data_IF_716222353141
#
_entry.id   IF_716222353141
#
_cell.length_a   1.000
_cell.length_b   1.000
_cell.length_c   1.000
_cell.angle_alpha   90.00
_cell.angle_beta   90.00
_cell.angle_gamma   90.00
#
_symmetry.space_group_name_H-M   'P 1'
#
loop_
_entity.id
_entity.type
_entity.pdbx_description
1 polymer ?
#
# COMPACT_ATOMS: atom_id res chain seq x y z
N UNK A 1 -13.32 18.73 -39.61
CA UNK A 1 -13.51 18.16 -37.64
C UNK A 1 -12.30 17.23 -38.27
N UNK A 2 -11.11 17.39 -37.69
CA UNK A 2 -9.66 16.40 -37.63
C UNK A 2 -10.40 15.21 -37.01
N UNK A 3 -10.32 14.14 -37.53
CA UNK A 3 -10.24 12.94 -37.04
C UNK A 3 -9.36 12.73 -36.18
N UNK A 4 -8.64 12.75 -35.07
CA UNK A 4 -7.63 12.83 -34.62
C UNK A 4 -7.38 10.81 -34.36
N UNK A 5 -6.12 10.44 -34.99
CA UNK A 5 -6.05 8.83 -34.36
C UNK A 5 -6.22 8.66 -33.45
N UNK A 6 -6.91 7.52 -32.88
CA UNK A 6 -6.46 7.80 -31.41
C UNK A 6 -5.38 6.81 -30.56
N UNK A 7 -4.98 7.20 -29.53
CA UNK A 7 -3.97 7.34 -28.78
C UNK A 7 -3.05 6.12 -28.67
N UNK A 8 -2.03 5.70 -29.03
CA UNK A 8 -1.29 4.27 -28.49
C UNK A 8 -1.16 4.10 -27.38
N UNK A 9 -1.16 2.65 -26.68
CA UNK A 9 -1.24 2.49 -25.30
C UNK A 9 0.52 3.44 -24.66
N UNK A 10 1.41 3.39 -25.60
CA UNK A 10 2.55 4.45 -25.25
C UNK A 10 1.81 5.84 -24.84
N UNK A 11 1.11 6.71 -25.96
CA UNK A 11 0.78 7.78 -26.03
C UNK A 11 -0.17 8.09 -24.61
N UNK A 12 -0.97 7.42 -24.46
CA UNK A 12 -2.48 7.15 -23.39
C UNK A 12 -2.04 6.94 -22.06
N UNK A 13 -0.40 6.84 -21.69
CA UNK A 13 0.30 6.53 -20.56
C UNK A 13 0.93 7.88 -20.27
N UNK A 14 1.48 8.55 -21.17
CA UNK A 14 1.65 10.39 -21.20
C UNK A 14 0.94 11.34 -21.42
N UNK A 15 -0.23 10.89 -21.98
CA UNK A 15 -1.34 12.14 -22.38
C UNK A 15 -1.90 12.58 -20.90
N UNK A 16 -1.60 13.56 -19.89
CA UNK A 16 -2.46 14.04 -19.16
C UNK A 16 -4.39 14.24 -18.89
N UNK A 17 -4.56 14.40 -20.35
CA UNK A 17 -5.95 14.78 -20.46
C UNK A 17 -7.04 13.33 -20.68
N UNK A 18 -6.27 12.56 -21.21
CA UNK A 18 -6.67 11.31 -20.87
C UNK A 18 -6.53 10.19 -19.79
N UNK A 19 -5.81 10.64 -19.03
CA UNK A 19 -5.50 10.17 -17.50
C UNK A 19 -6.86 10.50 -16.62
N UNK A 20 -6.63 12.03 -17.07
CA UNK A 20 -7.98 12.93 -16.03
C UNK A 20 -9.10 12.71 -16.50
N UNK A 21 -9.57 12.12 -18.15
CA UNK A 21 -10.67 11.96 -18.11
C UNK A 21 -11.25 10.07 -18.48
N UNK A 22 -10.36 9.41 -18.04
CA UNK A 22 -10.01 8.07 -17.58
C UNK A 22 -10.27 8.44 -15.79
N UNK A 23 -9.84 8.98 -15.21
CA UNK A 23 -9.58 9.56 -13.86
C UNK A 23 -11.32 9.78 -13.28
N UNK A 24 -11.94 10.72 -13.60
CA UNK A 24 -13.29 11.41 -13.64
C UNK A 24 -14.07 10.37 -14.46
N UNK A 25 -13.91 9.51 -15.28
CA UNK A 25 -14.81 8.43 -16.06
C UNK A 25 -15.11 7.37 -15.11
N UNK A 26 -14.22 6.91 -13.97
CA UNK A 26 -14.04 5.78 -13.36
C UNK A 26 -13.52 6.52 -11.69
N UNK A 27 -13.69 6.94 -11.05
CA UNK A 27 -13.01 7.51 -9.79
C UNK A 27 -12.86 6.34 -9.26
N UNK A 28 -11.69 5.11 -9.05
CA UNK A 28 -11.51 4.23 -8.09
C UNK A 28 -11.38 4.11 -6.71
N UNK A 29 -12.23 4.04 -5.49
CA UNK A 29 -11.55 4.20 -4.68
C UNK A 29 -11.57 2.79 -4.28
N UNK A 30 -10.06 2.50 -3.34
CA UNK A 30 -9.71 1.03 -2.84
C UNK A 30 -10.99 0.70 -2.75
N UNK A 31 -11.46 -0.58 -1.99
CA UNK A 31 -12.30 -1.49 -1.32
C UNK A 31 -11.75 -1.10 0.51
N UNK A 32 -12.09 -0.67 1.11
CA UNK A 32 -12.07 -0.74 2.71
C UNK A 32 -11.81 -2.23 2.98
N UNK A 33 -10.71 -2.48 3.63
CA UNK A 33 -10.35 -3.65 4.23
C UNK A 33 -10.77 -4.17 5.72
N UNK A 34 -11.43 -3.24 6.15
CA UNK A 34 -12.26 -3.55 7.56
C UNK A 34 -13.71 -3.22 6.99
N UNK A 35 -14.62 -4.08 7.16
CA UNK A 35 -16.13 -3.75 7.12
C UNK A 35 -16.58 -3.19 8.50
N UNK A 36 -17.65 -2.51 8.27
CA UNK A 36 -18.45 -1.33 9.45
C UNK A 36 -18.27 -2.05 10.85
N UNK A 37 -18.02 -3.45 10.75
CA UNK A 37 -18.55 -4.46 11.95
C UNK A 37 -17.27 -3.93 12.57
N UNK A 38 -16.31 -4.84 12.30
CA UNK A 38 -14.77 -4.59 12.49
C UNK A 38 -14.09 -3.08 12.56
N UNK A 39 -14.91 -2.12 12.28
CA UNK A 39 -14.43 -0.78 12.48
C UNK A 39 -15.05 -0.49 13.81
N UNK A 40 -16.27 -1.08 13.98
CA UNK A 40 -16.77 -0.81 15.52
C UNK A 40 -16.02 -1.57 16.35
N UNK A 41 -15.85 -2.14 16.16
CA UNK A 41 -15.08 -3.39 17.84
C UNK A 41 -13.63 -2.73 17.52
N UNK A 42 -12.85 -2.25 16.28
CA UNK A 42 -11.91 -1.75 16.53
C UNK A 42 -11.85 -0.79 17.39
N UNK A 43 -13.03 0.18 17.56
CA UNK A 43 -13.28 1.41 18.47
C UNK A 43 -13.38 0.95 20.04
N UNK A 44 -14.33 0.07 20.18
CA UNK A 44 -14.95 -0.59 21.28
C UNK A 44 -14.13 -1.48 22.15
N UNK A 45 -12.95 -2.31 21.53
CA UNK A 45 -12.72 -3.64 22.13
C UNK A 45 -11.15 -3.42 22.01
N UNK A 46 -9.96 -3.21 23.00
CA UNK A 46 -8.74 -3.56 23.04
C UNK A 46 -7.88 -4.54 22.23
N UNK A 47 -8.91 -5.45 22.72
CA UNK A 47 -7.97 -7.19 21.69
C UNK A 47 -8.17 -7.13 20.49
N UNK A 48 -9.61 -6.75 20.45
CA UNK A 48 -9.70 -6.67 19.01
C UNK A 48 -9.12 -5.53 17.79
N UNK A 49 -8.95 -4.36 18.54
CA UNK A 49 -8.04 -3.41 18.11
C UNK A 49 -6.52 -3.73 17.67
N UNK A 50 -6.09 -4.69 18.27
CA UNK A 50 -4.62 -5.12 18.13
C UNK A 50 -4.84 -6.30 17.44
N UNK A 51 -6.01 -7.21 17.17
CA UNK A 51 -5.94 -8.19 15.98
C UNK A 51 -6.29 -7.89 14.88
N UNK A 52 -6.99 -6.73 14.45
CA UNK A 52 -7.69 -5.84 13.26
C UNK A 52 -6.44 -5.28 12.92
N UNK A 53 -5.54 -4.42 13.75
CA UNK A 53 -4.32 -3.75 13.75
C UNK A 53 -3.58 -4.81 12.80
N UNK A 54 -3.31 -5.65 13.20
CA UNK A 54 -1.92 -6.55 12.92
C UNK A 54 -3.04 -7.48 11.42
N UNK A 55 -4.04 -7.47 11.26
CA UNK A 55 -4.77 -7.90 10.03
C UNK A 55 -4.24 -6.78 9.00
N UNK A 56 -4.31 -5.30 8.77
CA UNK A 56 -4.21 -4.20 8.64
C UNK A 56 -2.38 -4.49 8.01
N UNK A 57 -1.68 -4.86 8.95
CA UNK A 57 -0.38 -4.93 8.84
C UNK A 57 0.24 -6.16 7.72
N UNK A 58 -0.41 -7.22 7.86
CA UNK A 58 -0.22 -8.08 6.88
C UNK A 58 -1.08 -8.20 5.56
N UNK A 59 -2.20 -7.37 5.32
CA UNK A 59 -2.50 -7.39 3.83
C UNK A 59 -1.59 -6.10 3.49
N UNK A 60 -1.00 -5.12 4.11
CA UNK A 60 0.00 -4.52 3.83
C UNK A 60 0.71 -5.03 3.24
N UNK A 61 1.85 -6.47 3.83
CA UNK A 61 2.87 -6.72 3.57
C UNK A 61 2.27 -7.49 2.44
N UNK A 62 1.29 -8.27 2.20
CA UNK A 62 0.74 -9.33 1.08
C UNK A 62 0.55 -7.79 -0.06
N UNK A 63 0.51 -6.73 -0.33
CA UNK A 63 0.39 -5.53 -1.33
C UNK A 63 1.74 -5.22 -1.47
N UNK A 64 2.94 -5.98 -1.20
CA UNK A 64 3.93 -5.66 -1.88
C UNK A 64 4.34 -6.49 -2.91
N UNK A 65 3.30 -7.53 -3.42
CA UNK A 65 3.72 -8.04 -4.54
C UNK A 65 3.16 -7.33 -5.44
N UNK A 66 4.32 -7.81 -6.90
CA UNK A 66 3.82 -6.57 -8.00
C UNK A 66 3.06 -7.28 -9.08
N UNK A 67 1.64 -7.00 -8.03
CA UNK A 67 0.73 -7.49 -8.85
C UNK A 67 -0.90 -6.69 -9.00
N UNK A 68 -1.75 -7.01 -9.80
CA UNK A 68 -2.98 -6.06 -9.58
C UNK A 68 -3.71 -6.18 -9.02
N UNK A 69 -4.37 -5.30 -8.18
CA UNK A 69 -5.49 -5.69 -7.37
C UNK A 69 -6.56 -6.34 -6.96
N UNK A 70 -6.93 -6.76 -7.78
CA UNK A 70 -7.74 -8.15 -8.10
C UNK A 70 -7.58 -9.50 -7.67
N UNK A 71 -5.56 -9.34 -7.97
CA UNK A 71 -4.96 -10.57 -8.11
C UNK A 71 -4.60 -10.67 -5.81
N UNK A 72 -4.20 -9.24 -5.34
CA UNK A 72 -3.92 -9.03 -3.84
C UNK A 72 -4.82 -9.09 -3.01
N UNK A 73 -6.13 -9.38 -4.09
CA UNK A 73 -7.81 -9.52 -3.13
C UNK A 73 -8.08 -10.76 -2.72
N UNK A 74 -8.30 -11.39 -3.97
CA UNK A 74 -7.84 -12.80 -4.40
C UNK A 74 -6.70 -13.57 -3.18
N UNK A 75 -5.61 -13.24 -3.56
CA UNK A 75 -4.67 -14.04 -2.40
C UNK A 75 -5.20 -13.93 -0.90
N UNK A 76 -5.15 -12.35 -0.32
CA UNK A 76 -5.65 -11.94 1.01
C UNK A 76 -7.13 -12.92 1.40
N UNK A 77 -8.01 -12.94 0.74
CA UNK A 77 -9.46 -14.12 0.88
C UNK A 77 -8.65 -14.91 1.19
N UNK A 78 -7.95 -15.97 0.33
CA UNK A 78 -7.79 -17.40 0.14
C UNK A 78 -6.62 -17.05 1.68
N UNK A 79 -5.74 -16.64 2.33
CA UNK A 79 -5.66 -16.03 3.05
C UNK A 79 -5.70 -15.73 4.61
N UNK A 80 -7.14 -15.56 4.38
CA UNK A 80 -8.19 -15.01 5.60
C UNK A 80 -9.32 -16.23 5.61
N UNK A 81 -9.47 -17.26 4.58
CA UNK A 81 -10.65 -18.00 4.84
C UNK A 81 -9.67 -19.22 5.45
N UNK A 82 -8.31 -19.47 4.81
CA UNK A 82 -7.28 -20.39 5.80
C UNK A 82 -7.12 -19.80 7.26
N UNK A 83 -7.32 -19.09 7.64
CA UNK A 83 -7.01 -18.44 9.44
C UNK A 83 -6.18 -18.33 9.54
N UNK A 84 -5.16 -17.96 8.12
CA UNK A 84 -3.43 -17.98 8.28
C UNK A 84 -3.38 -16.36 9.52
N UNK A 85 -3.92 -15.36 8.92
CA UNK A 85 -3.63 -14.12 10.00
C UNK A 85 -3.85 -13.76 11.47
N UNK A 86 -5.33 -15.11 12.03
CA UNK A 86 -5.70 -14.79 13.32
C UNK A 86 -4.66 -16.21 13.68
N UNK A 87 -3.63 -17.05 13.33
CA UNK A 87 -3.20 -18.13 14.19
C UNK A 87 -1.61 -17.25 14.57
N UNK A 88 -1.27 -16.62 12.72
CA UNK A 88 -0.23 -15.66 13.51
C UNK A 88 -0.53 -14.58 14.32
N UNK A 89 -1.12 -13.75 14.79
CA UNK A 89 -1.78 -13.18 15.59
C UNK A 89 -1.54 -13.82 17.11
N UNK A 90 -1.83 -15.35 17.15
CA UNK A 90 -2.60 -15.71 18.24
C UNK A 90 -0.98 -16.85 18.12
N UNK A 91 0.25 -16.46 17.52
CA UNK A 91 1.38 -17.23 17.69
C UNK A 91 1.27 -19.15 17.48
N UNK A 92 0.40 -19.03 17.48
CA UNK A 92 -0.32 -20.99 16.54
C UNK A 92 0.29 -20.94 15.59
N UNK A 93 0.53 -20.24 14.38
CA UNK A 93 1.13 -20.63 13.19
C UNK A 93 2.21 -21.35 12.70
N UNK A 94 2.51 -22.09 12.48
CA UNK A 94 3.74 -23.17 12.00
C UNK A 94 4.34 -22.00 10.73
N UNK A 95 5.23 -21.32 10.86
CA UNK A 95 6.16 -20.61 10.10
C UNK A 95 6.48 -21.24 9.25
N UNK A 96 6.93 -22.89 9.33
CA UNK A 96 7.63 -23.94 9.11
C UNK A 96 7.40 -24.06 7.30
N UNK A 97 5.91 -25.27 8.46
CA UNK A 97 5.35 -25.43 7.75
C UNK A 97 4.68 -24.77 5.80
N UNK A 98 4.30 -22.99 6.47
CA UNK A 98 4.11 -22.32 5.55
C UNK A 98 5.41 -21.78 4.29
N UNK A 99 6.33 -22.34 4.74
CA UNK A 99 7.27 -22.46 4.14
C UNK A 99 7.70 -23.27 3.20
N UNK A 100 7.03 -24.20 3.40
CA UNK A 100 7.12 -25.57 2.38
C UNK A 100 5.96 -25.21 1.09
N UNK A 101 4.03 -25.14 1.49
CA UNK A 101 3.12 -25.06 1.10
C UNK A 101 2.53 -23.55 1.24
N UNK A 102 2.81 -22.77 0.88
CA UNK A 102 2.06 -21.61 1.24
C UNK A 102 0.60 -21.64 0.46
N UNK A 103 -0.75 -21.36 1.30
CA UNK A 103 -1.73 -20.98 0.51
C UNK A 103 -1.62 -20.38 -1.00
N UNK A 104 -0.73 -19.13 -1.05
CA UNK A 104 -0.27 -18.37 -1.71
C UNK A 104 1.33 -18.33 -2.20
N UNK A 105 1.47 -18.83 -3.33
CA UNK A 105 2.70 -18.21 -3.71
C UNK A 105 3.17 -17.54 -4.85
N UNK A 106 3.42 -16.40 -3.79
CA UNK A 106 3.57 -15.01 -4.92
C UNK A 106 5.15 -14.12 -4.01
N UNK A 107 5.97 -13.66 -4.47
CA UNK A 107 7.30 -13.05 -4.43
C UNK A 107 6.81 -11.47 -4.48
N UNK A 108 7.65 -10.82 -4.04
CA UNK A 108 7.57 -9.55 -3.63
C UNK A 108 8.69 -8.97 -5.19
N UNK A 109 8.80 -7.67 -5.49
CA UNK A 109 9.61 -7.33 -6.49
C UNK A 109 10.80 -7.57 -6.61
N UNK A 110 11.24 -8.80 -5.66
CA UNK A 110 12.42 -9.13 -6.03
C UNK A 110 12.46 -10.61 -5.95
N UNK A 111 11.06 -11.44 -5.93
CA UNK A 111 11.19 -12.83 -6.50
C UNK A 111 11.08 -13.49 -4.97
N UNK A 112 11.32 -12.61 -4.09
CA UNK A 112 11.30 -13.41 -2.57
C UNK A 112 9.56 -13.45 -1.56
N UNK A 113 9.49 -14.88 -1.53
CA UNK A 113 7.95 -15.03 -1.16
C UNK A 113 7.68 -13.94 0.05
N UNK A 114 6.50 -13.50 0.02
CA UNK A 114 6.10 -12.87 0.82
C UNK A 114 5.83 -13.47 2.44
N UNK A 115 6.76 -13.85 3.65
CA UNK A 115 6.19 -14.21 4.28
C UNK A 115 6.32 -13.01 5.60
N UNK A 116 5.64 -13.38 6.43
CA UNK A 116 4.90 -12.55 7.99
C UNK A 116 5.63 -12.82 9.31
N UNK A 117 6.97 -13.88 8.98
CA UNK A 117 7.72 -13.97 10.47
C UNK A 117 7.79 -12.88 10.84
N UNK A 118 8.19 -11.72 10.54
CA UNK A 118 8.68 -10.77 10.75
C UNK A 118 7.67 -9.73 11.59
N UNK A 119 6.80 -9.84 10.91
CA UNK A 119 5.50 -9.42 11.82
C UNK A 119 4.80 -10.03 12.93
N UNK A 120 4.70 -11.50 12.70
CA UNK A 120 4.74 -12.28 13.94
C UNK A 120 5.25 -12.19 14.92
N UNK A 121 7.19 -12.15 14.80
CA UNK A 121 7.82 -11.96 15.70
C UNK A 121 7.55 -10.44 16.61
N UNK A 122 7.31 -9.35 15.75
CA UNK A 122 6.87 -7.96 16.50
C UNK A 122 5.87 -7.81 16.69
N UNK A 123 5.02 -8.72 16.75
CA UNK A 123 3.98 -8.57 17.34
C UNK A 123 2.76 -7.32 18.76
N UNK A 124 4.17 -7.43 19.54
CA UNK A 124 4.36 -6.95 20.65
C UNK A 124 4.50 -5.59 20.43
N UNK A 125 4.98 -5.40 19.31
CA UNK A 125 6.10 -3.75 19.14
C UNK A 125 4.46 -3.43 18.10
N UNK A 126 3.52 -3.89 17.45
CA UNK A 126 2.66 -3.37 16.64
C UNK A 126 1.62 -3.38 17.30
N UNK A 127 1.64 -3.79 18.67
CA UNK A 127 0.20 -3.07 19.74
C UNK A 127 0.41 -1.92 20.35
N UNK A 128 1.80 -1.75 20.97
CA UNK A 128 2.03 -0.85 21.07
C UNK A 128 2.16 0.76 21.02
N UNK A 129 1.74 0.88 18.76
CA UNK A 129 1.47 1.64 18.48
C UNK A 129 -0.27 2.37 18.44
N UNK A 130 -1.30 1.39 19.28
CA UNK A 130 -2.51 1.47 19.65
C UNK A 130 -2.90 2.10 20.91
N UNK A 131 -3.80 2.65 20.75
CA UNK A 131 -4.73 3.12 20.02
C UNK A 131 -4.22 4.55 19.04
N UNK A 132 -4.11 5.32 19.72
CA UNK A 132 -3.05 6.03 18.17
C UNK A 132 -1.51 6.54 19.02
N UNK A 133 -0.61 6.76 18.43
CA UNK A 133 0.66 7.18 19.22
C UNK A 133 0.81 8.35 18.67
N UNK A 134 1.65 9.15 19.94
CA UNK A 134 1.92 10.65 19.55
C UNK A 134 3.02 11.31 18.79
N UNK A 135 3.75 10.59 17.86
CA UNK A 135 4.77 10.84 17.52
C UNK A 135 4.33 10.18 16.12
N UNK A 136 3.88 11.31 15.18
CA UNK A 136 3.96 10.68 13.67
C UNK A 136 4.86 10.14 13.29
N UNK A 137 6.11 11.01 13.12
CA UNK A 137 7.44 10.02 12.63
C UNK A 137 7.64 9.14 12.85
N UNK A 138 7.73 9.28 14.33
CA UNK A 138 8.40 7.92 14.45
C UNK A 138 7.16 6.68 14.95
N UNK A 139 6.00 6.96 14.52
CA UNK A 139 5.03 6.02 14.01
C UNK A 139 5.09 5.21 12.62
N UNK A 140 5.80 6.02 11.68
CA UNK A 140 5.97 5.39 10.50
C UNK A 140 7.22 4.76 10.49
N UNK A 141 8.52 5.44 10.74
CA UNK A 141 9.99 4.66 11.29
C UNK A 141 9.44 3.42 11.85
N UNK A 142 8.78 3.14 13.34
CA UNK A 142 8.39 2.05 13.81
C UNK A 142 7.82 0.88 12.47
N UNK A 143 6.82 1.55 12.14
CA UNK A 143 6.29 0.02 11.10
C UNK A 143 7.17 0.05 10.06
N UNK A 144 7.96 0.92 9.57
CA UNK A 144 9.17 -0.04 8.65
C UNK A 144 10.17 -1.00 9.24
N UNK A 145 10.77 -0.27 10.35
CA UNK A 145 11.95 -0.82 11.54
C UNK A 145 11.45 -2.15 11.47
N UNK A 146 10.46 -2.76 12.08
CA UNK A 146 10.20 -3.70 12.86
C UNK A 146 9.20 -4.76 11.42
N UNK A 147 8.91 -4.46 10.47
CA UNK A 147 8.66 -5.21 9.52
C UNK A 147 9.62 -6.38 8.68
N UNK A 148 11.09 -5.89 8.97
CA UNK A 148 12.28 -6.13 7.94
C UNK A 148 12.08 -6.14 6.89
N UNK A 149 11.33 -4.23 6.49
CA UNK A 149 11.62 -3.89 5.02
C UNK A 149 10.50 -4.26 4.25
N UNK A 150 9.47 -5.12 4.81
CA UNK A 150 8.06 -6.03 4.18
C UNK A 150 7.14 -4.41 4.16
N UNK A 151 7.23 -3.53 4.96
CA UNK A 151 6.49 -2.34 5.01
C UNK A 151 6.83 -0.93 4.64
N UNK A 152 7.79 -1.21 3.81
CA UNK A 152 9.21 -0.55 3.02
C UNK A 152 7.72 1.00 2.90
N UNK A 153 7.33 0.75 1.48
CA UNK A 153 6.27 2.18 1.17
C UNK A 153 5.19 1.73 1.70
N UNK A 154 4.58 0.34 2.86
CA UNK A 154 3.41 -0.15 2.85
C UNK A 154 2.42 0.57 3.98
N UNK A 155 4.44 1.04 4.98
CA UNK A 155 4.07 2.01 6.28
C UNK A 155 3.03 2.98 6.08
N UNK A 156 3.11 4.03 5.10
CA UNK A 156 2.68 5.37 4.83
C UNK A 156 0.93 4.51 4.45
N UNK A 157 0.81 3.39 3.46
CA UNK A 157 -0.54 2.73 3.36
C UNK A 157 -1.27 2.82 4.38
N UNK A 158 -0.72 1.85 5.63
CA UNK A 158 -1.32 1.69 7.19
C UNK A 158 -1.47 3.14 7.54
N UNK A 159 -1.11 4.19 7.87
CA UNK A 159 -1.29 5.62 8.19
C UNK A 159 -2.32 5.87 7.45
N UNK A 160 -2.41 5.82 6.08
CA UNK A 160 -3.38 6.10 5.41
C UNK A 160 -5.10 5.23 5.74
N UNK A 161 -5.01 4.07 5.97
CA UNK A 161 -6.05 3.24 6.31
C UNK A 161 -6.59 3.52 7.59
N UNK A 162 -5.62 4.28 8.35
CA UNK A 162 -5.71 4.24 9.79
C UNK A 162 -6.80 5.61 10.02
N UNK A 163 -5.86 6.22 9.12
CA UNK A 163 -6.45 7.83 9.33
C UNK A 163 -7.66 7.82 8.85
N UNK A 164 -7.80 7.35 7.06
CA UNK A 164 -8.63 7.29 6.06
C UNK A 164 -10.17 6.73 7.07
N UNK A 165 -10.22 5.50 7.68
CA UNK A 165 -10.97 5.04 8.84
C UNK A 165 -11.67 5.82 10.07
N UNK A 166 -10.85 6.73 10.18
CA UNK A 166 -11.10 7.32 11.78
C UNK A 166 -10.42 6.03 12.52
N UNK A 167 -10.04 5.77 12.93
CA UNK A 167 -9.14 4.60 13.69
C UNK A 167 -7.92 5.79 14.08
N UNK A 168 -7.00 6.38 13.39
CA UNK A 168 -6.30 7.69 14.19
C UNK A 168 -7.04 8.62 13.67
N UNK A 169 -6.65 9.25 14.49
CA UNK A 169 -7.31 11.34 14.65
C UNK A 169 -6.35 12.39 14.37
N UNK A 170 -5.20 11.96 14.45
CA UNK A 170 -3.93 13.06 14.42
C UNK A 170 -3.49 13.27 12.93
N UNK A 171 -4.26 15.17 13.13
CA UNK A 171 -4.19 15.46 11.27
C UNK A 171 -2.92 15.46 11.32
N UNK A 172 -1.49 15.15 12.11
CA UNK A 172 -0.07 15.22 11.89
C UNK A 172 0.19 14.10 10.82
N UNK A 173 -0.85 12.67 11.39
CA UNK A 173 -0.47 11.69 10.38
C UNK A 173 -0.99 11.79 8.90
N UNK A 174 -1.73 12.37 8.92
CA UNK A 174 -2.15 12.79 7.55
C UNK A 174 -1.10 12.71 6.35
N UNK A 175 -0.17 13.71 6.96
CA UNK A 175 1.45 14.23 6.24
C UNK A 175 2.24 12.97 5.56
N UNK A 176 1.90 11.53 6.43
CA UNK A 176 2.56 10.48 6.08
C UNK A 176 1.48 9.58 5.07
N UNK A 177 -0.01 10.10 4.86
CA UNK A 177 -0.89 9.09 3.95
C UNK A 177 -0.55 9.30 2.45
N UNK A 178 0.57 9.77 2.15
CA UNK A 178 0.23 10.70 0.36
C UNK A 178 1.63 9.89 0.07
N UNK A 179 2.00 8.34 -0.09
CA UNK A 179 3.56 8.18 -0.63
C UNK A 179 2.88 7.97 -2.75
N UNK A 180 3.84 8.14 -3.11
CA UNK A 180 3.86 8.31 -4.65
C UNK A 180 4.05 7.08 -5.43
N UNK A 181 3.71 6.30 -6.17
CA UNK A 181 4.59 5.07 -6.66
C UNK A 181 5.97 5.33 -6.59
N UNK A 182 6.55 4.44 -6.47
CA UNK A 182 8.38 4.32 -7.33
C UNK A 182 8.03 4.73 -8.49
N UNK A 183 7.53 4.62 -9.47
CA UNK A 183 7.76 4.67 -10.73
C UNK A 183 7.18 6.20 -11.32
N UNK A 184 6.29 6.36 -10.55
CA UNK A 184 5.31 7.99 -10.44
C UNK A 184 6.56 8.80 -10.15
N UNK A 185 6.51 8.62 -8.92
CA UNK A 185 8.06 9.43 -7.74
C UNK A 185 9.25 9.52 -9.41
N UNK A 186 9.99 8.64 -9.55
CA UNK A 186 10.69 8.82 -10.57
C UNK A 186 10.43 9.77 -12.02
N UNK A 187 9.16 9.57 -12.45
CA UNK A 187 8.80 9.97 -13.84
C UNK A 187 8.63 12.08 -13.11
N UNK A 188 7.96 11.47 -12.19
CA UNK A 188 7.77 13.20 -11.55
C UNK A 188 8.76 14.06 -11.28
N UNK A 189 9.75 13.54 -10.96
CA UNK A 189 11.43 13.79 -10.95
C UNK A 189 12.22 14.33 -12.33
N UNK A 190 12.23 13.42 -13.31
CA UNK A 190 12.39 13.58 -14.54
C UNK A 190 11.81 14.24 -15.41
N UNK A 191 10.34 14.79 -15.38
CA UNK A 191 9.45 16.07 -15.58
C UNK A 191 9.73 17.31 -14.92
N UNK A 192 10.82 17.26 -13.93
CA UNK A 192 11.24 18.46 -13.00
C UNK A 192 9.80 19.00 -12.24
N UNK A 193 8.79 18.40 -12.14
CA UNK A 193 7.73 18.57 -11.29
C UNK A 193 7.79 18.45 -9.68
N UNK A 194 8.83 17.81 -8.84
CA UNK A 194 9.41 17.07 -7.68
C UNK A 194 10.68 17.52 -7.75
N UNK A 195 10.97 18.55 -7.05
CA UNK A 195 12.88 18.86 -6.78
C UNK A 195 13.02 17.66 -5.68
N UNK A 196 13.34 16.53 -6.25
CA UNK A 196 14.25 15.68 -5.25
C UNK A 196 15.48 14.38 -6.81
N UNK A 197 16.53 14.22 -5.73
CA UNK A 197 17.54 13.42 -6.76
C UNK A 197 17.06 12.46 -7.60
N UNK A 198 17.54 12.47 -9.10
CA UNK A 198 16.38 11.15 -10.12
C UNK A 198 16.69 10.03 -9.35
N UNK A 199 17.52 9.80 -8.14
CA UNK A 199 17.90 8.56 -7.44
C UNK A 199 17.33 8.52 -6.32
N UNK A 200 16.09 9.07 -5.71
CA UNK A 200 15.76 9.24 -5.01
C UNK A 200 14.55 8.01 -4.14
N UNK A 201 14.78 6.89 -3.46
CA UNK A 201 14.45 5.61 -2.94
C UNK A 201 14.60 5.40 -1.94
N UNK A 202 15.37 6.38 -0.73
CA UNK A 202 15.23 5.88 0.67
C UNK A 202 14.20 6.16 1.08
N UNK A 203 13.51 5.41 2.65
CA UNK A 203 12.52 5.84 2.95
C UNK A 203 12.76 6.89 3.67
N UNK A 204 13.86 7.91 3.97
CA UNK A 204 13.39 9.19 4.30
C UNK A 204 13.24 10.55 2.87
N UNK A 205 13.54 9.60 1.75
CA UNK A 205 12.97 10.39 0.71
C UNK A 205 11.40 10.31 -0.33
N UNK A 206 10.84 9.38 0.83
CA UNK A 206 9.66 9.01 0.76
C UNK A 206 8.98 9.83 2.03
N UNK A 207 9.24 9.60 3.32
CA UNK A 207 8.92 10.73 3.75
C UNK A 207 8.29 11.94 3.20
N UNK A 208 9.73 12.71 2.71
CA UNK A 208 9.41 13.77 2.26
C UNK A 208 8.96 13.99 0.92
N UNK A 209 8.84 13.03 0.40
CA UNK A 209 7.89 13.02 -1.19
C UNK A 209 6.21 13.18 -0.84
N UNK A 210 5.95 12.30 0.73
CA UNK A 210 4.68 12.74 1.61
C UNK A 210 4.60 13.59 1.79
N UNK A 211 4.94 14.01 2.84
CA UNK A 211 5.08 15.48 3.42
C UNK A 211 4.80 16.50 2.20
N UNK A 212 5.41 16.67 1.27
CA UNK A 212 5.36 17.38 0.29
C UNK A 212 3.67 17.76 -0.71
N UNK A 213 3.45 16.06 -0.94
CA UNK A 213 2.23 15.72 -1.86
C UNK A 213 1.19 16.59 -1.08
N UNK A 214 1.20 15.70 0.23
CA UNK A 214 0.01 16.23 1.48
C UNK A 214 -0.45 18.04 1.64
N UNK A 215 1.49 18.85 1.09
CA UNK A 215 1.17 20.42 1.57
C UNK A 215 0.21 20.88 -0.26
N UNK A 216 0.80 20.27 -1.17
CA UNK A 216 0.06 19.99 -2.72
C UNK A 216 -1.58 19.59 -2.25
N UNK A 217 -1.76 18.82 -1.50
CA UNK A 217 -3.24 18.53 -1.65
C UNK A 217 -3.87 19.71 -0.83
N UNK A 218 -3.57 19.84 -0.10
CA UNK A 218 -4.27 21.14 1.23
C UNK A 218 -4.60 22.52 0.49
N UNK A 219 -3.98 22.68 -0.35
CA UNK A 219 -3.90 23.94 -1.08
C UNK A 219 -5.05 23.72 -2.35
N UNK A 220 -5.36 22.37 -2.79
CA UNK A 220 -6.61 22.00 -3.82
C UNK A 220 -7.64 21.68 -2.20
N UNK A 221 -7.63 21.73 -1.46
CA UNK A 221 -8.57 21.66 -0.15
C UNK A 221 -9.31 20.25 -0.14
N UNK A 222 -8.06 19.11 -0.52
CA UNK A 222 -8.19 17.81 -1.00
C UNK A 222 -8.12 16.95 0.53
N UNK A 223 -8.97 16.23 0.51
CA UNK A 223 -8.93 14.97 1.55
C UNK A 223 -8.08 13.85 1.50
N UNK A 224 -7.28 13.22 3.02
CA UNK A 224 -6.52 11.89 3.22
C UNK A 224 -7.22 10.94 2.10
N UNK A 225 -6.41 10.22 1.31
CA UNK A 225 -6.62 9.15 0.70
C UNK A 225 -7.00 9.42 -0.69
N UNK A 226 -7.26 11.04 -1.28
CA UNK A 226 -7.11 10.99 -2.72
C UNK A 226 -6.18 10.39 -3.98
N UNK A 227 -5.22 10.61 -3.58
CA UNK A 227 -4.09 9.91 -4.23
C UNK A 227 -3.35 8.59 -3.49
N UNK A 228 -4.22 7.46 -4.16
CA UNK A 228 -4.03 6.09 -3.57
C UNK A 228 -2.31 6.01 -4.16
N UNK A 229 -1.93 5.55 -2.90
CA UNK A 229 -0.32 4.93 -2.79
C UNK A 229 -0.60 3.66 -3.96
N UNK A 230 -0.27 3.23 -5.34
CA UNK A 230 -0.86 2.92 -6.73
C UNK A 230 0.42 1.20 -5.72
N UNK A 231 -0.53 0.49 -4.63
CA UNK A 231 -0.27 -1.03 -4.93
C UNK A 231 -0.59 -1.63 -6.77
N UNK A 232 -1.53 -1.09 -7.17
CA UNK A 232 -2.34 -1.60 -8.26
C UNK A 232 -3.36 -0.38 -8.69
N UNK A 233 -3.55 0.81 -8.82
CA UNK A 233 -4.38 1.78 -9.89
C UNK A 233 -4.08 1.65 -11.19
N UNK A 234 -2.88 0.92 -11.71
CA UNK A 234 -2.46 0.63 -13.33
C UNK A 234 -3.08 -0.68 -13.66
N UNK A 235 -4.44 -0.42 -14.06
CA UNK A 235 -5.30 -1.71 -14.38
C UNK A 235 -4.63 -2.65 -15.38
N UNK A 236 -3.58 -2.95 -15.25
CA UNK A 236 -3.01 -3.85 -16.15
C UNK A 236 -1.24 -4.56 -16.54
N UNK A 237 -0.88 -4.42 -14.88
CA UNK A 237 0.87 -4.45 -14.78
C UNK A 237 0.91 -5.34 -13.40
N UNK A 238 1.04 -6.29 -13.68
CA UNK A 238 1.64 -7.66 -12.89
C UNK A 238 2.94 -7.23 -13.44
N UNK A 239 4.52 -7.05 -12.73
CA UNK A 239 5.60 -7.27 -13.14
C UNK A 239 5.58 -8.80 -14.07
N UNK A 240 5.45 -9.74 -13.70
CA UNK A 240 5.00 -10.99 -15.06
C UNK A 240 4.10 -11.27 -15.53
N UNK A 241 3.35 -10.12 -15.69
CA UNK A 241 2.50 -10.38 -17.16
C UNK A 241 3.38 -9.32 -17.93
N UNK A 242 3.76 -8.42 -17.27
CA UNK A 242 4.72 -8.02 -18.27
C UNK A 242 5.76 -8.45 -19.33
N UNK A 243 6.63 -9.06 -17.70
CA UNK A 243 7.72 -10.10 -18.26
C UNK A 243 7.40 -11.16 -19.32
N UNK A 244 6.13 -11.73 -19.03
CA UNK A 244 5.37 -13.09 -19.75
C UNK A 244 5.12 -12.44 -21.57
N UNK A 245 4.59 -11.02 -21.12
CA UNK A 245 4.17 -10.14 -22.24
C UNK A 245 5.62 -9.58 -22.89
N UNK A 246 6.52 -9.60 -22.82
CA UNK A 246 7.93 -9.01 -23.49
C UNK A 246 8.65 -10.40 -23.47
N UNK A 247 8.41 -11.39 -23.19
CA UNK A 247 9.28 -12.60 -23.89
C UNK A 247 8.32 -13.31 -24.83
N UNK A 248 6.81 -13.34 -24.77
CA UNK A 248 6.26 -13.45 -26.13
C UNK A 248 5.83 -12.55 -27.01
N UNK A 249 6.23 -11.18 -27.04
CA UNK A 249 6.15 -9.94 -27.75
C UNK A 249 7.17 -10.52 -29.44
N UNK A 250 6.49 -10.36 -30.59
CA UNK A 250 7.53 -10.69 -31.58
C UNK A 250 8.65 -9.91 -32.25
#
# INVERSE_FOLDING_TARGET
MEDTAPLTNKERRENVAFLLERYRADPRQPAPLLDDDELTAFRADADERQRLFYKLLCYAALTAQPAPEAIVRADWERFSAAGVVDALYARTFDLATYSIDPPVTRGDSKGKLVDFSCLAQHRDVWSQLLPEPADPEATVDVLRATSGGALKSRAFWVVREMRRNGLWSSAELDRYGYVPDGRVRKRSVRMGLIDLPEKADTFADMKTASRALHAVMRLAEKQNGFFDLPVSMAAERCEICDALRMATCP
#
